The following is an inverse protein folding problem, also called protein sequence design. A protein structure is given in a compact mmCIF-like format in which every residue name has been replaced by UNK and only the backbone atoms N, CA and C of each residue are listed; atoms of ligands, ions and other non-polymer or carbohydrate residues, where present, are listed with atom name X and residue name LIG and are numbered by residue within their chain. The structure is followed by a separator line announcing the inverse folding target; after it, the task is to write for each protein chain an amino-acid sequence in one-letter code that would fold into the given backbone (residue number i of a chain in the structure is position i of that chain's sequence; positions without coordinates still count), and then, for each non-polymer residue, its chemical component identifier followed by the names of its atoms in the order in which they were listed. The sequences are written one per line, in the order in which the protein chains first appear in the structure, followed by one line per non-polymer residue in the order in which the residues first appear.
data_IF_061515049274
#
_entry.id   IF_061515049274
#
_cell.length_a   1.000
_cell.length_b   1.000
_cell.length_c   1.000
_cell.angle_alpha   90.00
_cell.angle_beta   90.00
_cell.angle_gamma   90.00
#
_symmetry.space_group_name_H-M   'P 1'
#
loop_
_entity.id
_entity.type
_entity.pdbx_description
1 polymer ?
#
# COMPACT_ATOMS: atom_id res chain seq x y z
N UNK A 1 14.89 -5.55 3.10
CA UNK A 1 13.89 -4.77 2.66
C UNK A 1 13.06 -4.52 1.07
N UNK A 2 14.59 -3.71 0.33
CA UNK A 2 14.32 -3.32 -0.74
C UNK A 2 13.25 -4.58 -1.99
N UNK A 3 13.72 -5.72 -2.22
CA UNK A 3 13.05 -6.60 -2.48
C UNK A 3 11.30 -6.57 -2.45
N UNK A 4 10.99 -6.64 -1.00
CA UNK A 4 9.95 -6.76 -0.10
C UNK A 4 9.07 -5.49 -0.54
N UNK A 5 9.55 -4.12 -1.18
CA UNK A 5 8.89 -2.87 -1.44
C UNK A 5 8.93 -3.10 -2.58
N UNK A 6 9.63 -3.74 -3.48
CA UNK A 6 9.31 -3.46 -5.07
C UNK A 6 8.40 -4.41 -5.73
N UNK A 7 8.26 -5.88 -4.55
CA UNK A 7 7.23 -6.40 -5.07
C UNK A 7 5.81 -6.27 -4.08
N UNK A 8 5.83 -5.47 -3.36
CA UNK A 8 4.54 -4.61 -2.71
C UNK A 8 4.03 -3.74 -3.83
N UNK A 9 5.03 -2.72 -4.30
CA UNK A 9 4.88 -1.32 -5.68
C UNK A 9 4.04 -2.37 -6.63
N UNK A 10 4.76 -3.50 -7.41
CA UNK A 10 4.31 -4.49 -8.25
C UNK A 10 2.79 -5.20 -8.03
N UNK A 11 3.32 -5.45 -7.43
CA UNK A 11 1.69 -6.11 -6.35
C UNK A 11 0.26 -4.93 -6.42
N UNK A 12 0.72 -3.71 -6.43
CA UNK A 12 -0.50 -2.79 -6.31
C UNK A 12 -0.87 -2.41 -7.72
N UNK A 13 0.31 -2.90 -8.71
CA UNK A 13 -0.54 -3.09 -10.13
C UNK A 13 -1.26 -4.09 -10.80
N UNK A 14 -0.11 -5.45 -10.62
CA UNK A 14 -0.92 -6.75 -10.46
C UNK A 14 -2.26 -6.82 -10.24
N UNK A 15 -2.81 -6.17 -8.95
CA UNK A 15 -3.70 -6.65 -7.90
C UNK A 15 -4.32 -5.61 -7.72
N UNK A 16 -4.20 -4.32 -8.05
CA UNK A 16 -5.00 -3.47 -8.14
C UNK A 16 -6.35 -2.99 -7.26
N UNK A 17 -7.36 -3.95 -7.09
CA UNK A 17 -8.67 -3.92 -6.50
C UNK A 17 -8.34 -4.22 -5.06
N UNK A 18 -7.14 -4.72 -4.91
CA UNK A 18 -6.67 -6.10 -3.37
C UNK A 18 -5.43 -4.61 -3.00
N UNK A 19 -4.69 -4.09 -3.31
CA UNK A 19 -3.79 -2.76 -2.82
C UNK A 19 -3.05 -2.08 -3.90
N UNK A 20 -2.71 -0.89 -3.16
CA UNK A 20 -1.99 0.09 -4.37
C UNK A 20 -2.34 1.00 -3.49
N UNK A 21 -1.18 2.27 -4.24
CA UNK A 21 -0.51 3.69 -3.92
C UNK A 21 -1.65 4.42 -3.05
N UNK A 22 -3.12 4.11 -3.31
CA UNK A 22 -4.48 4.94 -2.54
C UNK A 22 -4.77 4.14 -1.24
N UNK A 23 -3.66 3.75 -0.91
CA UNK A 23 -4.22 2.49 0.19
C UNK A 23 -3.13 2.63 1.39
N UNK A 24 -3.29 2.40 2.37
CA UNK A 24 -2.49 1.84 3.45
C UNK A 24 -1.57 0.90 3.68
N UNK A 25 -0.83 0.27 4.47
CA UNK A 25 -0.34 -0.60 4.51
C UNK A 25 0.26 -1.00 6.00
N UNK A 26 0.73 -1.94 6.34
CA UNK A 26 1.07 -2.22 7.89
C UNK A 26 2.70 -3.00 7.34
N UNK A 27 3.72 -2.51 7.69
CA UNK A 27 4.81 -3.23 8.02
C UNK A 27 5.92 -3.71 8.98
N UNK A 28 5.54 -4.82 8.97
CA UNK A 28 6.12 -5.26 10.44
C UNK A 28 7.74 -6.09 10.10
N UNK A 29 8.92 -5.71 10.54
CA UNK A 29 9.96 -6.01 10.76
C UNK A 29 10.48 -6.79 11.54
N UNK A 30 11.12 -7.82 11.60
CA UNK A 30 11.18 -8.80 12.53
C UNK A 30 13.11 -8.95 12.56
N UNK A 31 13.99 -8.61 13.32
CA UNK A 31 15.61 -8.35 13.27
C UNK A 31 15.90 -9.73 13.94
N UNK A 32 17.01 -10.32 13.11
CA UNK A 32 17.64 -11.28 13.76
C UNK A 32 18.29 -11.05 15.35
N UNK A 33 18.91 -9.97 15.19
CA UNK A 33 19.53 -9.38 16.85
C UNK A 33 18.28 -8.66 17.36
N UNK A 34 16.97 -8.36 17.47
CA UNK A 34 15.84 -7.83 18.10
C UNK A 34 15.24 -8.76 18.76
N UNK A 35 14.90 -8.58 20.25
CA UNK A 35 13.53 -9.50 20.58
C UNK A 35 11.90 -8.92 20.27
N UNK A 36 12.01 -7.40 19.53
CA UNK A 36 10.81 -7.02 19.45
C UNK A 36 10.85 -6.69 17.95
N UNK A 37 9.73 -7.17 17.09
CA UNK A 37 9.54 -6.30 16.16
C UNK A 37 8.80 -4.80 15.59
N UNK A 38 9.75 -3.82 14.95
CA UNK A 38 9.35 -3.03 14.37
C UNK A 38 8.01 -2.84 13.48
N UNK A 39 6.86 -2.64 13.90
CA UNK A 39 5.73 -1.88 13.25
C UNK A 39 5.42 -0.69 12.61
N UNK A 40 5.41 -0.65 11.17
CA UNK A 40 5.25 0.36 10.74
C UNK A 40 3.52 0.86 9.73
N UNK A 41 3.14 1.61 10.18
CA UNK A 41 1.68 2.23 9.90
C UNK A 41 1.53 3.53 9.71
N UNK A 42 1.18 4.46 8.40
CA UNK A 42 0.71 5.53 8.42
C UNK A 42 -0.83 6.07 7.97
N UNK A 43 -1.50 5.31 7.47
CA UNK A 43 -2.89 5.31 7.29
C UNK A 43 -3.62 5.83 8.65
N UNK A 44 -4.50 7.04 8.69
CA UNK A 44 -5.21 7.86 9.26
C UNK A 44 -6.46 7.96 8.79
N UNK A 45 -7.44 8.10 9.75
CA UNK A 45 -8.66 8.70 9.39
C UNK A 45 -8.17 10.45 9.23
N UNK A 46 -9.04 11.27 8.13
CA UNK A 46 -8.87 12.01 8.14
C UNK A 46 -9.24 12.98 9.51
N UNK A 47 -8.77 14.40 9.15
CA UNK A 47 -9.28 15.10 10.50
C UNK A 47 -10.73 16.12 10.60
N UNK A 48 -11.47 15.88 10.03
CA UNK A 48 -13.09 16.18 9.92
C UNK A 48 -13.81 15.06 9.93
N UNK A 49 -13.08 13.32 10.16
CA UNK A 49 -13.74 12.28 10.33
C UNK A 49 -14.46 12.34 11.87
N UNK A 50 -15.54 11.63 12.51
CA UNK A 50 -16.06 11.78 13.74
C UNK A 50 -16.69 10.44 13.48
N UNK A 51 -17.01 10.14 14.98
CA UNK A 51 -17.71 8.36 15.41
C UNK A 51 -19.08 8.52 14.55
N UNK A 52 -19.93 9.57 13.93
CA UNK A 52 -21.14 8.99 14.05
C UNK A 52 -21.37 9.25 12.45
N UNK A 53 -20.38 9.64 11.46
CA UNK A 53 -20.32 10.13 10.22
C UNK A 53 -20.88 8.72 9.06
N UNK A 54 -20.88 7.60 9.55
CA UNK A 54 -21.74 6.74 8.95
C UNK A 54 -23.18 6.31 9.34
N UNK A 55 -23.83 6.95 10.50
CA UNK A 55 -25.13 6.74 11.52
C UNK A 55 -25.71 7.17 10.39
N UNK A 56 -27.01 5.94 10.25
CA UNK A 56 -28.38 5.61 9.16
C UNK A 56 -27.94 6.16 7.48
N UNK A 57 -26.67 5.82 7.35
CA UNK A 57 -25.99 6.05 6.20
C UNK A 57 -25.25 4.82 5.60
N UNK A 58 -26.13 4.28 4.86
CA UNK A 58 -25.95 2.57 4.32
C UNK A 58 -24.83 2.80 3.23
N UNK A 59 -24.41 1.77 3.04
CA UNK A 59 -23.58 1.84 1.93
C UNK A 59 -22.25 3.24 1.92
N UNK A 60 -22.49 4.03 2.53
CA UNK A 60 -21.34 5.29 2.59
C UNK A 60 -19.74 4.96 3.45
N UNK A 61 -19.89 4.14 3.98
CA UNK A 61 -18.57 3.83 4.88
C UNK A 61 -17.97 2.82 3.58
N UNK A 62 -18.42 1.55 2.45
CA UNK A 62 -17.73 1.48 1.16
C UNK A 62 -17.28 2.14 0.52
N UNK A 63 -18.54 2.67 -0.26
CA UNK A 63 -18.54 3.57 -1.60
C UNK A 63 -18.68 5.17 -1.48
N UNK A 64 -17.65 5.75 -2.35
CA UNK A 64 -17.58 7.35 -2.61
C UNK A 64 -16.76 7.85 -1.45
N UNK A 65 -16.36 9.31 -1.75
CA UNK A 65 -15.43 9.87 -0.99
C UNK A 65 -15.16 9.96 0.60
N UNK A 66 -16.60 10.08 1.19
CA UNK A 66 -16.90 9.32 2.96
C UNK A 66 -16.10 8.15 3.15
N UNK A 67 -15.51 7.35 2.74
CA UNK A 67 -14.92 6.03 2.91
C UNK A 67 -13.89 6.11 2.46
N UNK A 68 -13.02 7.38 2.41
CA UNK A 68 -11.88 7.07 1.95
C UNK A 68 -10.44 8.15 3.09
N UNK A 69 -9.77 6.91 3.66
CA UNK A 69 -8.66 7.46 4.62
C UNK A 69 -7.89 8.15 3.80
N UNK A 70 -6.94 8.78 4.71
CA UNK A 70 -5.61 9.24 4.06
C UNK A 70 -4.80 8.16 3.83
N UNK A 71 -4.56 8.09 2.45
CA UNK A 71 -3.35 7.34 1.88
C UNK A 71 -2.13 7.41 2.64
N UNK A 72 -1.58 6.33 2.89
CA UNK A 72 -0.52 6.07 4.36
C UNK A 72 0.79 5.22 3.93
N UNK A 73 0.11 4.64 2.60
CA UNK A 73 1.03 3.59 1.93
C UNK A 73 2.68 3.71 1.45
N UNK A 74 2.74 5.08 0.37
CA UNK A 74 3.82 5.35 0.15
C UNK A 74 5.12 5.85 1.46
N UNK A 75 4.31 6.32 2.59
CA UNK A 75 4.67 6.89 3.43
C UNK A 75 5.87 5.78 4.47
N UNK A 76 4.46 4.84 4.58
CA UNK A 76 5.06 3.67 5.20
C UNK A 76 6.45 3.04 4.43
N UNK A 77 6.08 3.20 3.22
CA UNK A 77 6.83 2.17 2.42
C UNK A 77 8.76 3.33 2.41
N UNK A 78 8.61 4.73 2.21
CA UNK A 78 9.80 5.46 2.47
C UNK A 78 9.84 5.48 4.05
N UNK A 79 9.36 4.98 5.19
CA UNK A 79 9.67 5.13 6.58
C UNK A 79 10.58 3.32 6.43
N UNK A 80 9.70 2.33 6.23
CA UNK A 80 11.14 1.27 5.65
C UNK A 80 11.90 0.77 5.18
N UNK A 81 12.29 1.70 4.06
CA UNK A 81 13.51 2.20 2.86
C UNK A 81 14.30 2.62 3.95
N UNK A 82 13.93 4.03 4.42
CA UNK A 82 15.05 4.71 5.44
C UNK A 82 15.92 4.05 6.57
N UNK A 83 14.77 2.86 6.76
CA UNK A 83 15.36 2.32 8.64
C UNK A 83 16.14 1.19 7.76
N UNK A 84 15.35 0.34 6.39
CA UNK A 84 16.28 -1.14 6.35
C UNK A 84 16.59 -1.44 4.97
N UNK A 85 16.03 -0.35 4.53
CA UNK A 85 16.18 -0.44 2.65
C UNK A 85 17.81 0.00 2.44
N UNK A 86 17.94 0.24 1.00
CA UNK A 86 19.11 1.28 0.73
C UNK A 86 20.14 -0.17 -0.43
N UNK A 87 19.62 -1.20 -0.85
CA UNK A 87 20.78 -2.02 -1.46
C UNK A 87 20.47 -1.94 -3.01
N UNK A 88 19.74 -1.18 -3.59
CA UNK A 88 19.35 -0.30 -4.74
C UNK A 88 18.86 1.09 -4.29
N UNK A 89 19.05 2.37 -5.52
CA UNK A 89 18.11 3.32 -4.82
C UNK A 89 16.35 3.68 -4.99
N UNK A 90 15.95 4.52 -4.33
CA UNK A 90 14.72 5.00 -3.99
C UNK A 90 13.57 4.46 -5.55
N UNK A 91 14.60 5.08 -6.39
CA UNK A 91 13.84 5.21 -7.97
C UNK A 91 13.91 4.22 -8.60
N UNK A 92 15.31 2.94 -8.02
CA UNK A 92 15.18 1.54 -8.59
C UNK A 92 14.24 0.82 -8.19
N UNK A 93 13.46 1.23 -7.29
CA UNK A 93 12.23 0.04 -6.30
C UNK A 93 11.04 0.39 -7.62
N UNK A 94 10.59 1.49 -8.31
CA UNK A 94 9.77 1.94 -8.94
C UNK A 94 9.74 1.58 -10.55
N UNK A 95 11.10 1.44 -11.10
CA UNK A 95 11.47 1.55 -12.65
C UNK A 95 11.19 0.34 -12.99
N UNK A 96 10.95 -0.90 -12.52
CA UNK A 96 9.99 -2.20 -13.32
C UNK A 96 8.21 -2.11 -13.27
N UNK A 97 8.31 -1.90 -12.03
CA UNK A 97 6.69 -1.43 -12.26
C UNK A 97 6.32 -0.22 -12.67
N UNK A 98 6.89 0.86 -13.47
CA UNK A 98 6.79 1.76 -14.07
C UNK A 98 6.68 1.45 -15.72
N UNK A 99 7.33 0.15 -15.90
CA UNK A 99 7.57 -0.31 -17.36
C UNK A 99 6.84 -1.29 -17.76
N UNK A 100 6.15 -1.83 -16.69
CA UNK A 100 5.54 -3.08 -17.11
C UNK A 100 4.04 -2.34 -16.83
N UNK A 101 3.55 -1.24 -16.28
CA UNK A 101 2.40 0.04 -16.45
C UNK A 101 2.44 0.55 -17.62
N UNK A 102 3.61 0.63 -18.56
CA UNK A 102 3.28 1.36 -19.84
C UNK A 102 3.50 0.28 -20.96
N UNK A 103 3.85 -0.76 -20.48
CA UNK A 103 4.24 -2.03 -21.48
C UNK A 103 2.54 -3.01 -21.61
N UNK A 104 2.13 -3.13 -20.22
CA UNK A 104 1.36 -4.13 -19.99
C UNK A 104 1.53 -5.32 -19.54
N UNK A 105 0.49 -6.17 -19.34
CA UNK A 105 1.07 -7.26 -18.82
C UNK A 105 -0.01 -8.50 -19.35
N UNK A 106 -0.04 -9.66 -19.03
CA UNK A 106 -1.03 -10.17 -19.48
C UNK A 106 -1.92 -10.86 -17.99
N UNK A 107 -3.70 -10.56 -18.09
CA UNK A 107 -4.37 -10.62 -16.66
C UNK A 107 -4.56 -12.38 -16.70
N UNK A 108 -4.70 -12.32 -14.90
CA UNK A 108 -4.25 -14.02 -14.44
C UNK A 108 -5.73 -14.00 -14.77
N UNK A 109 -6.48 -15.67 -14.34
CA UNK A 109 -7.56 -15.99 -14.21
C UNK A 109 -8.75 -14.63 -12.97
N UNK A 110 -7.71 -15.10 -11.87
CA UNK A 110 -8.00 -14.27 -10.21
C UNK A 110 -8.35 -13.01 -10.54
N UNK A 111 -7.43 -12.08 -11.52
CA UNK A 111 -7.63 -10.65 -12.10
C UNK A 111 -8.58 -10.64 -12.80
N UNK A 112 -9.15 -11.60 -13.54
CA UNK A 112 -10.16 -11.50 -14.94
C UNK A 112 -11.47 -11.52 -13.83
N UNK A 113 -11.68 -12.58 -12.63
CA UNK A 113 -12.88 -12.74 -11.67
C UNK A 113 -13.16 -11.72 -11.17
N UNK A 114 -12.87 -10.26 -11.32
CA UNK A 114 -12.90 -9.27 -10.26
C UNK A 114 -13.46 -7.73 -11.40
N UNK A 115 -13.00 -8.41 -12.25
CA UNK A 115 -12.89 -6.99 -13.19
C UNK A 115 -14.91 -7.31 -13.72
#
# INVERSE_FOLDING_TARGET
MDAALAAAICGGVMDAHSMGVGSGCVITINQRKTTQPIVLLEEKAPLAANSTMFVDRDNMSVAGGLAIGVSGELRTYEKAYKLFGGGVTWKELFEPTIQLCREGFRISESQCAVI
#
